data_IF_728101792708
#
_entry.id   IF_728101792708
#
_cell.length_a   1.000
_cell.length_b   1.000
_cell.length_c   1.000
_cell.angle_alpha   90.00
_cell.angle_beta   90.00
_cell.angle_gamma   90.00
#
_symmetry.space_group_name_H-M   'P 1'
#
loop_
_entity.id
_entity.type
_entity.pdbx_description
1 polymer ?
#
# COMPACT_ATOMS: atom_id res chain seq x y z
N UNK A 1 -13.18 38.35 -20.03
CA UNK A 1 -14.24 39.01 -19.60
C UNK A 1 -15.50 37.84 -19.60
N UNK A 2 -16.30 38.13 -18.39
CA UNK A 2 -17.14 36.95 -18.46
C UNK A 2 -18.70 37.76 -18.72
N UNK A 3 -19.65 36.95 -19.65
CA UNK A 3 -20.79 37.05 -19.14
C UNK A 3 -22.05 35.95 -19.20
N UNK A 4 -22.26 35.47 -17.88
CA UNK A 4 -23.26 34.29 -18.17
C UNK A 4 -24.54 35.13 -17.99
N UNK A 5 -25.07 34.15 -18.58
CA UNK A 5 -26.64 34.32 -18.68
C UNK A 5 -27.38 32.91 -18.55
N UNK A 6 -28.02 32.67 -17.03
CA UNK A 6 -28.68 31.70 -16.90
C UNK A 6 -30.21 32.27 -16.15
N UNK A 7 -31.24 31.98 -16.45
CA UNK A 7 -32.66 31.62 -16.31
C UNK A 7 -33.11 30.31 -17.33
N UNK A 8 -33.33 29.34 -16.35
CA UNK A 8 -34.10 28.74 -15.55
C UNK A 8 -35.44 29.05 -15.85
N UNK A 9 -36.01 27.89 -16.07
CA UNK A 9 -37.21 26.96 -15.42
C UNK A 9 -38.45 27.77 -15.61
N UNK A 10 -39.46 26.79 -16.20
CA UNK A 10 -40.63 26.38 -15.53
C UNK A 10 -41.54 25.04 -16.31
N UNK A 11 -42.00 23.99 -15.75
CA UNK A 11 -42.71 22.96 -15.91
C UNK A 11 -44.15 23.49 -16.61
N UNK A 12 -44.47 22.38 -17.34
CA UNK A 12 -45.53 21.37 -16.53
C UNK A 12 -45.98 20.46 -18.13
N UNK A 13 -46.06 19.01 -17.72
CA UNK A 13 -46.59 17.91 -18.64
C UNK A 13 -48.16 17.78 -19.10
N UNK A 14 -48.35 16.91 -19.63
CA UNK A 14 -47.75 15.85 -20.68
C UNK A 14 -48.38 14.94 -21.52
N UNK A 15 -47.69 15.00 -23.26
CA UNK A 15 -48.58 14.58 -24.29
C UNK A 15 -48.80 13.33 -24.05
N UNK A 16 -49.28 12.58 -23.83
CA UNK A 16 -49.51 11.09 -24.01
C UNK A 16 -48.91 10.70 -25.12
N UNK A 17 -48.24 9.61 -25.21
CA UNK A 17 -47.94 8.94 -26.72
C UNK A 17 -47.71 7.49 -26.36
N UNK A 18 -48.94 6.48 -26.31
CA UNK A 18 -49.34 5.56 -26.37
C UNK A 18 -48.78 4.68 -27.75
N UNK A 19 -47.62 4.15 -27.21
CA UNK A 19 -47.13 3.20 -28.51
C UNK A 19 -46.05 2.03 -27.48
N UNK A 20 -46.27 1.25 -27.83
CA UNK A 20 -46.05 -0.33 -27.61
C UNK A 20 -45.29 -0.39 -26.25
N UNK A 21 -45.94 -1.30 -25.34
CA UNK A 21 -45.28 -2.35 -24.65
C UNK A 21 -44.61 -3.27 -25.86
N UNK A 22 -43.21 -3.06 -25.49
CA UNK A 22 -41.99 -4.03 -25.82
C UNK A 22 -42.40 -5.24 -24.77
N UNK A 23 -42.90 -6.09 -24.62
CA UNK A 23 -42.18 -7.20 -23.81
C UNK A 23 -41.46 -7.68 -24.81
N UNK A 24 -40.20 -6.93 -24.18
CA UNK A 24 -39.07 -7.49 -23.96
C UNK A 24 -39.19 -9.41 -23.38
N UNK A 25 -39.64 -9.98 -24.14
CA UNK A 25 -39.39 -11.51 -23.72
C UNK A 25 -37.92 -11.83 -23.52
N UNK A 26 -37.63 -11.61 -22.04
CA UNK A 26 -36.59 -11.78 -22.05
C UNK A 26 -36.00 -13.17 -22.15
N UNK A 27 -35.21 -13.04 -23.14
CA UNK A 27 -34.58 -14.15 -23.98
C UNK A 27 -33.59 -14.39 -23.07
N UNK A 28 -33.95 -15.59 -22.11
CA UNK A 28 -33.41 -16.83 -21.33
C UNK A 28 -32.31 -17.13 -21.98
N UNK A 29 -31.72 -16.72 -22.74
CA UNK A 29 -30.15 -17.66 -23.30
C UNK A 29 -30.11 -18.31 -22.09
N UNK A 30 -30.35 -19.84 -21.92
CA UNK A 30 -29.29 -20.95 -21.38
C UNK A 30 -28.28 -21.21 -21.80
N UNK A 31 -26.87 -20.13 -21.13
CA UNK A 31 -25.62 -20.67 -21.43
C UNK A 31 -25.68 -21.70 -22.07
N UNK A 32 -24.55 -22.07 -23.19
CA UNK A 32 -24.49 -23.50 -23.19
C UNK A 32 -23.47 -23.88 -22.19
N UNK A 33 -23.70 -25.49 -21.95
CA UNK A 33 -22.81 -26.31 -20.93
C UNK A 33 -21.02 -25.60 -21.14
N UNK A 34 -21.01 -25.48 -22.52
CA UNK A 34 -19.42 -25.40 -22.90
C UNK A 34 -19.52 -23.96 -21.83
N UNK A 35 -20.44 -22.43 -22.25
CA UNK A 35 -19.94 -21.62 -21.39
C UNK A 35 -19.31 -21.38 -20.01
N UNK A 36 -20.58 -22.37 -19.00
CA UNK A 36 -20.55 -22.77 -17.82
C UNK A 36 -18.94 -23.27 -17.95
N UNK A 37 -18.75 -24.39 -18.26
CA UNK A 37 -17.19 -25.01 -18.46
C UNK A 37 -16.03 -24.02 -18.45
N UNK A 38 -16.06 -23.16 -19.75
CA UNK A 38 -15.00 -21.89 -19.46
C UNK A 38 -15.26 -20.78 -18.40
N UNK A 39 -16.11 -20.42 -17.83
CA UNK A 39 -16.27 -19.52 -17.00
C UNK A 39 -16.06 -20.40 -15.46
N UNK A 40 -16.29 -22.04 -15.66
CA UNK A 40 -15.58 -22.59 -14.31
C UNK A 40 -14.03 -22.45 -14.42
N UNK A 41 -13.19 -22.91 -15.30
CA UNK A 41 -12.14 -22.82 -15.96
C UNK A 41 -11.69 -21.78 -15.33
N UNK A 42 -11.85 -20.14 -15.78
CA UNK A 42 -11.46 -18.91 -15.27
C UNK A 42 -11.45 -18.41 -14.30
N UNK A 43 -12.35 -19.26 -13.32
CA UNK A 43 -12.87 -18.68 -12.02
C UNK A 43 -11.56 -19.95 -11.09
N UNK A 44 -11.47 -20.82 -11.45
CA UNK A 44 -9.94 -21.91 -11.16
C UNK A 44 -8.48 -21.15 -11.38
N UNK A 45 -8.49 -20.53 -12.56
CA UNK A 45 -7.71 -20.18 -13.09
C UNK A 45 -7.05 -18.66 -11.93
N UNK A 46 -8.33 -18.04 -12.01
CA UNK A 46 -8.19 -16.54 -11.36
C UNK A 46 -7.89 -16.71 -9.92
N UNK A 47 -8.44 -18.09 -8.86
CA UNK A 47 -8.04 -18.58 -7.64
C UNK A 47 -6.86 -18.96 -7.59
N UNK A 48 -6.34 -19.85 -8.75
CA UNK A 48 -4.87 -20.08 -8.16
C UNK A 48 -3.71 -18.84 -8.64
N UNK A 49 -3.71 -17.73 -9.39
CA UNK A 49 -3.53 -16.83 -9.52
C UNK A 49 -3.20 -15.83 -8.41
N UNK A 50 -4.55 -15.59 -7.83
CA UNK A 50 -4.44 -15.06 -6.66
C UNK A 50 -3.73 -16.08 -5.47
N UNK A 51 -3.91 -16.81 -5.72
CA UNK A 51 -2.62 -17.73 -4.47
C UNK A 51 -1.60 -17.05 -4.65
N UNK A 52 -0.98 -17.21 -5.82
CA UNK A 52 0.43 -16.86 -5.99
C UNK A 52 0.74 -15.67 -5.72
N UNK A 53 -0.30 -14.74 -6.17
CA UNK A 53 -0.14 -13.15 -5.63
C UNK A 53 0.11 -13.40 -4.24
N UNK A 54 -0.53 -13.46 -3.61
CA UNK A 54 -0.65 -13.52 -1.93
C UNK A 54 0.66 -14.26 -1.54
N UNK A 55 1.08 -15.06 -1.87
CA UNK A 55 2.33 -16.05 -1.56
C UNK A 55 3.44 -14.82 -1.60
N UNK A 56 3.21 -14.55 -2.86
CA UNK A 56 4.59 -13.71 -3.34
C UNK A 56 4.40 -11.95 -2.34
N UNK A 57 3.39 -11.67 -1.76
CA UNK A 57 3.83 -10.64 -0.98
C UNK A 57 3.91 -10.93 0.00
N UNK A 58 3.78 -11.97 0.37
CA UNK A 58 3.75 -12.51 2.12
C UNK A 58 5.57 -12.49 1.98
N UNK A 59 6.13 -13.27 0.88
CA UNK A 59 7.29 -13.77 0.34
C UNK A 59 8.16 -12.08 0.62
N UNK A 60 8.14 -10.81 0.14
CA UNK A 60 8.32 -9.94 -0.32
C UNK A 60 8.14 -8.97 0.94
N UNK A 61 7.34 -9.39 2.34
CA UNK A 61 6.77 -8.81 2.92
C UNK A 61 8.35 -8.89 4.29
N UNK A 62 8.20 -10.88 3.96
CA UNK A 62 9.50 -10.88 5.09
C UNK A 62 10.64 -10.59 4.67
N UNK A 63 11.12 -10.62 2.92
CA UNK A 63 12.12 -10.34 2.60
C UNK A 63 12.57 -8.53 2.80
N UNK A 64 11.62 -7.63 3.01
CA UNK A 64 11.50 -6.45 3.73
C UNK A 64 11.90 -6.24 4.91
N UNK A 65 11.40 -7.31 5.66
CA UNK A 65 11.84 -7.25 7.08
C UNK A 65 13.26 -7.31 7.68
N UNK A 66 13.88 -8.38 6.86
CA UNK A 66 14.97 -9.24 7.03
C UNK A 66 15.99 -7.65 6.04
N UNK A 67 15.78 -7.18 5.40
CA UNK A 67 16.43 -6.05 4.71
C UNK A 67 16.51 -4.77 5.73
N UNK A 68 15.53 -4.50 6.09
CA UNK A 68 15.49 -3.47 7.10
C UNK A 68 16.37 -3.91 8.60
N UNK A 69 15.99 -5.16 8.94
CA UNK A 69 17.00 -5.44 10.54
C UNK A 69 18.24 -5.51 9.87
N UNK A 70 18.46 -5.84 8.61
CA UNK A 70 20.00 -6.19 8.71
C UNK A 70 20.54 -4.54 8.05
N UNK A 71 19.62 -3.63 7.51
CA UNK A 71 20.26 -1.89 7.56
C UNK A 71 20.39 -1.27 8.84
N UNK A 72 19.50 -1.92 9.92
CA UNK A 72 19.51 -1.10 11.08
C UNK A 72 20.54 -1.66 11.97
N UNK A 73 21.07 -3.56 11.88
CA UNK A 73 22.09 -3.44 12.30
C UNK A 73 23.64 -3.33 11.64
N UNK A 74 23.59 -2.51 10.65
CA UNK A 74 24.76 -2.37 9.63
C UNK A 74 24.77 -0.79 10.36
N UNK A 75 23.78 -0.21 10.28
CA UNK A 75 24.32 1.31 10.90
C UNK A 75 24.62 1.59 12.32
N UNK A 76 24.21 0.78 13.08
CA UNK A 76 24.35 0.18 14.49
C UNK A 76 25.76 -0.17 14.63
N UNK A 77 26.29 -0.63 13.93
CA UNK A 77 27.62 -1.57 14.11
C UNK A 77 28.92 -0.27 12.98
N UNK A 78 28.41 0.35 11.80
CA UNK A 78 29.06 0.86 11.21
C UNK A 78 29.24 2.47 11.60
N UNK A 79 27.77 2.86 12.01
CA UNK A 79 28.03 4.38 12.38
C UNK A 79 28.00 5.12 14.07
N UNK A 80 26.91 4.03 14.85
CA UNK A 80 26.62 4.02 15.87
C UNK A 80 28.08 4.05 16.76
N UNK A 81 28.43 2.54 16.66
CA UNK A 81 30.03 1.92 17.80
C UNK A 81 30.98 2.96 17.80
N UNK A 82 31.41 3.55 16.35
CA UNK A 82 32.61 3.77 15.94
C UNK A 82 32.43 5.90 17.07
N UNK A 83 31.42 5.93 16.30
CA UNK A 83 31.24 7.27 17.03
C UNK A 83 31.14 7.08 18.97
N UNK A 84 30.41 6.28 19.94
CA UNK A 84 30.48 5.34 20.93
C UNK A 84 32.04 5.06 20.82
N UNK A 85 32.58 5.13 20.49
CA UNK A 85 34.28 4.79 21.02
C UNK A 85 34.79 5.99 20.76
N UNK A 86 34.70 6.86 20.11
CA UNK A 86 35.37 8.20 20.28
C UNK A 86 35.13 8.78 21.13
N UNK A 87 33.39 9.21 21.45
CA UNK A 87 33.01 9.58 22.64
C UNK A 87 33.85 9.27 23.88
N UNK A 88 34.09 7.85 23.97
CA UNK A 88 34.76 7.26 25.49
C UNK A 88 36.49 7.37 25.20
N UNK A 89 36.67 7.64 23.96
CA UNK A 89 38.31 8.20 24.30
C UNK A 89 38.42 9.56 24.52
N UNK A 90 37.54 10.40 24.29
CA UNK A 90 37.58 11.95 24.51
C UNK A 90 37.35 12.43 25.91
N UNK A 91 35.75 11.22 26.45
CA UNK A 91 35.51 11.49 27.71
C UNK A 91 37.05 10.58 28.69
N UNK A 92 37.49 9.51 28.48
CA UNK A 92 38.53 8.99 29.27
C UNK A 92 39.54 10.06 29.39
N UNK A 93 40.23 10.94 28.46
CA UNK A 93 40.83 11.79 28.13
C UNK A 93 40.72 13.15 28.87
N UNK A 94 39.10 13.57 29.30
CA UNK A 94 38.74 14.22 30.12
C UNK A 94 38.70 13.59 31.87
N UNK A 95 39.05 12.90 31.92
CA UNK A 95 38.54 12.10 32.97
C UNK A 95 37.15 12.01 33.65
N UNK A 96 36.02 11.89 32.68
CA UNK A 96 34.92 11.92 32.91
C UNK A 96 34.45 10.53 32.68
N UNK A 97 33.43 10.04 33.31
CA UNK A 97 32.56 8.51 33.61
C UNK A 97 31.60 8.60 33.10
N UNK A 98 31.06 8.19 32.01
CA UNK A 98 29.49 8.42 31.59
C UNK A 98 28.72 6.87 31.62
N UNK A 99 27.87 6.72 32.01
CA UNK A 99 26.94 5.25 31.23
C UNK A 99 26.82 5.15 30.11
N UNK A 100 26.84 3.68 30.15
CA UNK A 100 26.88 2.84 28.62
C UNK A 100 25.69 4.07 27.50
N UNK A 101 23.97 4.02 28.41
CA UNK A 101 23.23 4.40 27.67
C UNK A 101 23.36 5.93 27.48
N UNK A 102 24.40 6.77 28.39
CA UNK A 102 24.64 8.04 28.38
C UNK A 102 25.46 8.35 26.94
N UNK A 103 26.33 7.34 26.65
CA UNK A 103 27.13 7.57 25.23
C UNK A 103 26.21 6.64 24.51
N UNK A 104 25.18 6.15 24.21
CA UNK A 104 24.31 6.09 23.17
C UNK A 104 23.49 7.24 22.66
N UNK A 105 23.22 7.60 24.00
CA UNK A 105 22.40 9.50 23.47
C UNK A 105 22.96 10.37 22.97
N UNK A 106 24.49 10.23 23.25
CA UNK A 106 25.13 11.46 22.94
C UNK A 106 25.95 11.04 21.92
N UNK A 107 26.31 9.72 21.08
CA UNK A 107 26.32 9.23 19.82
C UNK A 107 25.33 9.45 18.86
N UNK A 108 23.76 9.49 19.15
CA UNK A 108 22.75 9.37 18.79
C UNK A 108 22.50 11.10 18.30
N UNK A 109 22.78 11.90 19.60
CA UNK A 109 22.54 13.51 19.14
C UNK A 109 23.96 14.14 18.67
N UNK A 110 24.92 13.26 18.37
CA UNK A 110 26.16 13.72 17.49
C UNK A 110 25.99 13.23 16.00
N UNK A 111 25.15 12.18 16.05
CA UNK A 111 24.84 12.07 14.67
C UNK A 111 23.52 12.52 13.94
N UNK A 112 22.54 13.14 14.88
CA UNK A 112 21.65 13.95 14.62
C UNK A 112 20.36 13.25 14.35
N UNK A 113 20.37 11.71 14.96
CA UNK A 113 19.55 10.89 14.90
C UNK A 113 18.70 11.04 15.79
#
# INVERSE_FOLDING_TARGET
MTTFQVASRRFFLPALRRSSVTLNTGRRTMMAFEDHARLRGKFEEDRYLKQQEEQWRQNLQALRAQEESKREKRHQEEVVEPVKKHLEEILAASGDKISDEGLENLAKFRLSL
#
